data_IF_063903439236
#
_entry.id   IF_063903439236
#
_cell.length_a   1.000
_cell.length_b   1.000
_cell.length_c   1.000
_cell.angle_alpha   90.00
_cell.angle_beta   90.00
_cell.angle_gamma   90.00
#
_symmetry.space_group_name_H-M   'P 1'
#
loop_
_entity.id
_entity.type
_entity.pdbx_description
1 polymer ?
#
# COMPACT_ATOMS: atom_id res chain seq x y z
N UNK A 1 -23.01 11.69 4.73
CA UNK A 1 -21.61 10.71 5.81
C UNK A 1 -20.89 10.16 4.88
N UNK A 2 -19.50 11.12 4.49
CA UNK A 2 -18.46 10.64 4.16
C UNK A 2 -18.11 9.39 5.48
N UNK A 3 -17.93 7.58 4.63
CA UNK A 3 -17.44 6.93 5.75
C UNK A 3 -16.09 6.99 5.98
N UNK A 4 -15.72 7.18 7.47
CA UNK A 4 -14.56 7.90 7.87
C UNK A 4 -13.14 6.72 8.15
N UNK A 5 -13.82 5.13 7.95
CA UNK A 5 -13.14 4.34 8.55
C UNK A 5 -12.39 3.42 7.37
N UNK A 6 -12.25 4.13 6.13
CA UNK A 6 -11.56 3.61 4.73
C UNK A 6 -10.37 3.53 4.44
N UNK A 7 -9.90 4.18 5.26
CA UNK A 7 -8.54 4.96 5.08
C UNK A 7 -7.70 3.64 5.39
N UNK A 8 -7.97 3.07 6.77
CA UNK A 8 -7.46 1.77 7.03
C UNK A 8 -7.36 0.23 5.93
N UNK A 9 -8.01 0.59 4.61
CA UNK A 9 -7.80 -0.27 3.82
C UNK A 9 -6.08 -0.16 3.01
N UNK A 10 -6.22 0.83 3.69
CA UNK A 10 -4.77 1.20 2.62
C UNK A 10 -3.20 1.04 3.56
N UNK A 11 -3.63 0.73 5.00
CA UNK A 11 -2.55 -0.45 5.80
C UNK A 11 -2.84 -1.18 5.44
N UNK A 12 -3.91 -1.73 5.68
CA UNK A 12 -4.32 -3.32 5.22
C UNK A 12 -3.66 -4.40 4.08
N UNK A 13 -3.95 -3.45 3.12
CA UNK A 13 -2.64 -4.09 1.54
C UNK A 13 -1.42 -3.89 1.67
N UNK A 14 -0.78 -3.21 2.55
CA UNK A 14 0.98 -3.37 2.64
C UNK A 14 1.29 -4.42 4.01
N UNK A 15 0.14 -4.58 5.42
CA UNK A 15 0.10 -5.69 5.99
C UNK A 15 0.10 -6.94 5.57
N UNK A 16 -1.01 -7.29 4.15
CA UNK A 16 -1.34 -8.32 4.06
C UNK A 16 0.40 -8.66 2.80
N UNK A 17 0.38 -7.76 2.18
CA UNK A 17 1.40 -8.16 1.41
C UNK A 17 2.69 -8.68 1.85
N UNK A 18 2.90 -8.17 2.98
CA UNK A 18 3.89 -8.63 4.06
C UNK A 18 3.79 -10.14 4.83
N UNK A 19 2.48 -10.50 4.87
CA UNK A 19 1.81 -11.57 6.03
C UNK A 19 2.30 -12.36 4.53
N UNK A 20 1.92 -12.21 3.21
CA UNK A 20 2.00 -13.00 2.11
C UNK A 20 3.24 -13.50 1.95
N UNK A 21 4.23 -12.56 1.92
CA UNK A 21 5.72 -12.76 1.23
C UNK A 21 6.29 -13.16 2.70
N UNK A 22 5.91 -13.31 3.86
CA UNK A 22 6.40 -13.91 5.13
C UNK A 22 6.33 -14.88 4.97
N UNK A 23 4.75 -15.32 4.48
CA UNK A 23 4.54 -16.81 4.94
C UNK A 23 5.02 -18.06 3.42
N UNK A 24 5.41 -17.09 2.30
CA UNK A 24 5.18 -17.90 0.74
C UNK A 24 6.72 -18.15 1.06
N UNK A 25 7.47 -16.98 1.44
CA UNK A 25 9.03 -16.88 1.58
C UNK A 25 9.53 -16.68 2.50
N UNK A 26 9.38 -17.61 3.14
CA UNK A 26 9.82 -17.43 4.59
C UNK A 26 11.50 -17.92 4.64
N UNK A 27 12.00 -16.58 5.50
CA UNK A 27 13.22 -16.17 5.74
C UNK A 27 14.26 -17.46 6.05
N UNK A 28 15.30 -18.17 5.73
CA UNK A 28 15.88 -19.36 6.02
C UNK A 28 17.01 -18.76 7.75
N UNK A 29 16.61 -17.60 8.28
CA UNK A 29 16.80 -16.47 9.18
C UNK A 29 16.78 -17.63 11.13
N UNK A 30 17.01 -16.65 11.92
CA UNK A 30 16.45 -17.39 13.15
C UNK A 30 14.94 -17.45 12.92
N UNK A 31 14.57 -18.45 13.35
CA UNK A 31 13.06 -18.98 13.94
C UNK A 31 12.25 -17.84 14.07
N UNK A 32 11.61 -17.12 13.60
CA UNK A 32 10.65 -16.25 13.90
C UNK A 32 11.01 -14.82 13.49
N UNK A 33 12.11 -14.16 12.83
CA UNK A 33 12.45 -12.83 12.13
C UNK A 33 12.23 -12.68 11.33
N UNK A 34 11.19 -11.75 10.73
CA UNK A 34 11.21 -11.74 9.20
C UNK A 34 12.40 -10.45 9.19
N UNK A 35 13.10 -10.66 8.04
CA UNK A 35 14.25 -9.62 7.92
C UNK A 35 13.87 -8.16 7.18
N UNK A 36 14.07 -7.07 7.69
CA UNK A 36 14.02 -5.33 7.53
C UNK A 36 13.33 -5.91 5.90
N UNK A 37 14.51 -5.80 4.51
CA UNK A 37 14.38 -6.01 3.04
C UNK A 37 13.10 -6.92 3.06
N UNK A 38 12.66 -8.01 3.46
CA UNK A 38 11.46 -8.51 3.31
C UNK A 38 10.15 -8.20 3.29
N UNK A 39 10.04 -7.08 4.99
CA UNK A 39 9.63 -6.26 5.23
C UNK A 39 8.85 -5.01 4.22
N UNK A 40 10.15 -3.90 3.74
CA UNK A 40 10.26 -3.38 3.31
C UNK A 40 9.70 -3.45 1.78
N UNK A 41 9.82 -4.86 1.54
CA UNK A 41 9.21 -5.28 -0.03
C UNK A 41 7.93 -5.76 0.38
N UNK A 42 7.61 -6.53 0.92
CA UNK A 42 5.99 -6.54 0.84
C UNK A 42 5.52 -5.11 1.27
N UNK A 43 5.88 -4.32 2.13
CA UNK A 43 5.10 -2.97 2.52
C UNK A 43 5.02 -2.26 1.03
N UNK A 44 6.38 -2.01 0.23
CA UNK A 44 6.22 -1.48 -0.66
C UNK A 44 5.48 -2.32 -2.15
N UNK A 45 5.45 -3.33 -2.39
CA UNK A 45 4.52 -3.91 -3.11
C UNK A 45 3.16 -3.75 -2.38
N UNK A 46 2.40 -4.12 -1.37
CA UNK A 46 0.96 -3.77 -1.41
C UNK A 46 0.84 -1.76 -0.97
N UNK A 47 1.95 -1.34 -0.97
CA UNK A 47 1.29 0.29 -1.46
C UNK A 47 1.73 0.39 -3.10
N UNK A 48 2.42 0.14 -3.65
CA UNK A 48 2.06 0.07 -4.95
C UNK A 48 0.65 -0.34 -5.91
N UNK A 49 0.34 -1.73 -5.29
CA UNK A 49 -1.25 -2.22 -5.76
C UNK A 49 -2.18 -1.26 -5.20
N UNK A 50 -2.20 -0.25 -4.10
CA UNK A 50 -3.03 0.71 -3.83
C UNK A 50 -3.01 1.69 -4.69
N UNK A 51 -1.69 1.89 -4.90
CA UNK A 51 -1.44 3.39 -5.89
C UNK A 51 -2.09 3.02 -7.45
N UNK A 52 -1.97 2.28 -7.61
CA UNK A 52 -2.33 1.49 -9.38
C UNK A 52 -3.43 1.21 -8.94
N UNK A 53 -4.21 0.78 -8.28
CA UNK A 53 -5.54 0.29 -8.62
C UNK A 53 -6.59 1.57 -7.83
N UNK A 54 -5.95 2.54 -7.62
CA UNK A 54 -6.79 3.82 -7.13
C UNK A 54 -6.62 4.44 -8.41
N UNK A 55 -4.69 4.64 -8.74
CA UNK A 55 -5.00 5.15 -10.07
C UNK A 55 -6.23 4.59 -11.83
N UNK A 56 -6.26 3.24 -11.25
CA UNK A 56 -7.22 3.11 -12.27
C UNK A 56 -8.80 2.82 -12.00
N UNK A 57 -9.07 2.81 -10.48
CA UNK A 57 -10.33 3.49 -10.16
C UNK A 57 -10.97 4.94 -10.03
N UNK A 58 -10.06 5.33 -10.20
CA UNK A 58 -10.27 7.23 -10.64
C UNK A 58 -9.69 7.53 -11.94
N UNK A 59 -9.78 6.53 -13.01
CA UNK A 59 -8.83 6.96 -14.40
C UNK A 59 -10.35 7.58 -15.47
N UNK A 60 -11.54 7.90 -14.98
CA UNK A 60 -12.79 8.10 -15.23
C UNK A 60 -12.94 9.73 -15.34
N UNK A 61 -12.97 10.74 -16.24
CA UNK A 61 -13.22 12.38 -15.68
C UNK A 61 -14.46 12.05 -15.05
N UNK A 62 -14.63 12.99 -13.86
CA UNK A 62 -15.71 13.33 -12.61
C UNK A 62 -15.91 14.35 -13.47
N UNK A 63 -17.67 14.63 -13.43
CA UNK A 63 -18.27 16.30 -13.23
C UNK A 63 -18.11 16.35 -12.04
N UNK A 64 -17.70 18.16 -11.94
CA UNK A 64 -17.66 18.84 -11.02
C UNK A 64 -18.77 18.70 -10.47
N UNK A 65 -18.64 18.36 -8.88
CA UNK A 65 -19.84 18.70 -8.20
C UNK A 65 -20.07 16.73 -8.02
N UNK A 66 -19.01 15.66 -8.60
CA UNK A 66 -19.85 13.89 -7.93
C UNK A 66 -18.56 13.34 -7.25
N UNK A 67 -19.15 12.81 -6.30
CA UNK A 67 -18.65 12.24 -5.04
C UNK A 67 -17.50 11.00 -5.70
N UNK A 68 -16.45 11.07 -4.84
CA UNK A 68 -15.66 9.63 -4.95
C UNK A 68 -16.52 8.26 -5.51
N UNK A 69 -16.51 7.75 -7.24
CA UNK A 69 -17.03 6.83 -7.25
C UNK A 69 -16.54 5.61 -6.04
N UNK A 70 -15.23 5.90 -5.99
CA UNK A 70 -14.68 4.89 -5.06
C UNK A 70 -13.85 5.76 -3.91
N UNK A 71 -14.86 6.28 -3.10
CA UNK A 71 -14.14 6.58 -1.83
C UNK A 71 -12.79 6.64 -1.10
N UNK A 72 -12.66 5.04 -1.39
CA UNK A 72 -11.49 4.01 -0.93
C UNK A 72 -10.23 5.03 -1.72
N UNK A 73 -10.25 5.11 -2.60
CA UNK A 73 -9.10 5.34 -3.74
C UNK A 73 -8.71 7.04 -3.80
N UNK A 74 -9.42 7.54 -3.61
CA UNK A 74 -9.34 9.33 -3.83
C UNK A 74 -7.94 9.80 -3.32
N UNK A 75 -7.38 9.87 -4.64
CA UNK A 75 -6.07 10.54 -4.91
C UNK A 75 -5.29 10.88 -3.77
N UNK A 76 -6.19 11.89 -2.67
CA UNK A 76 -5.31 12.24 -1.50
C UNK A 76 -5.19 11.33 -0.65
N UNK A 77 -6.24 10.13 -0.26
CA UNK A 77 -5.59 9.45 0.51
C UNK A 77 -4.63 7.82 0.01
N UNK A 78 -4.13 8.55 -1.65
CA UNK A 78 -2.86 7.61 -1.87
C UNK A 78 -1.51 7.63 -1.46
N UNK A 79 -1.52 9.38 -1.31
CA UNK A 79 -0.12 10.03 -0.74
C UNK A 79 0.56 9.29 0.27
N UNK A 80 0.24 9.10 1.00
CA UNK A 80 0.70 7.91 2.55
C UNK A 80 1.04 6.88 2.12
N UNK A 81 0.88 5.86 1.29
CA UNK A 81 0.80 4.88 0.92
C UNK A 81 2.09 5.02 -0.24
N UNK A 82 2.04 6.27 -1.01
CA UNK A 82 3.41 6.92 -2.38
C UNK A 82 4.41 6.71 -1.42
N UNK A 83 4.48 7.73 -0.48
CA UNK A 83 5.32 8.04 0.72
C UNK A 83 5.78 6.84 1.34
N UNK A 84 5.21 6.07 1.39
CA UNK A 84 5.71 4.67 2.27
C UNK A 84 6.78 3.95 0.94
N UNK A 85 6.19 3.70 -0.21
CA UNK A 85 6.78 3.13 -1.18
C UNK A 85 8.32 3.95 -1.46
N UNK A 86 7.97 5.58 -1.50
CA UNK A 86 9.10 6.26 -1.97
C UNK A 86 10.47 5.72 -0.50
N UNK A 87 10.09 5.65 0.73
CA UNK A 87 10.70 5.23 1.96
C UNK A 87 11.11 3.72 1.89
N UNK A 88 10.51 2.96 1.43
CA UNK A 88 11.12 1.80 1.56
C UNK A 88 12.29 1.70 0.35
N UNK A 89 11.83 1.99 -1.03
CA UNK A 89 13.03 2.35 -2.10
C UNK A 89 13.90 3.15 -1.56
N UNK A 90 14.16 4.18 -0.75
CA UNK A 90 14.97 4.96 -0.62
C UNK A 90 15.80 3.73 0.65
N UNK A 91 15.15 3.20 1.51
CA UNK A 91 15.67 2.32 2.32
C UNK A 91 16.98 1.08 1.82
N UNK A 92 16.00 0.59 0.84
CA UNK A 92 16.49 -0.33 -0.28
C UNK A 92 17.91 -0.16 -0.75
N UNK A 93 17.70 1.04 -1.26
CA UNK A 93 19.08 1.57 -2.44
C UNK A 93 20.16 2.13 -1.43
N UNK A 94 19.93 2.64 -0.03
CA UNK A 94 20.69 3.25 0.67
C UNK A 94 21.94 1.94 1.50
N UNK A 95 21.13 0.62 1.52
CA UNK A 95 21.81 -0.88 2.03
C UNK A 95 22.61 -1.63 0.99
#
# INVERSE_FOLDING_TARGET
MIYRGWGFMTLVTPIAAILLLAYFFPHEGSKGNTPLPQVLLGAGIGAAVNVLLGLWLNRVPRQKGEAAPHHFFFLPMQWPALALVVVCVVIALLR
#
